data_IF_318585170284
#
_entry.id   IF_318585170284
#
_cell.length_a   1.000
_cell.length_b   1.000
_cell.length_c   1.000
_cell.angle_alpha   90.00
_cell.angle_beta   90.00
_cell.angle_gamma   90.00
#
_symmetry.space_group_name_H-M   'P 1'
#
loop_
_entity.id
_entity.type
_entity.pdbx_description
1 polymer ?
#
# COMPACT_ATOMS: atom_id res chain seq x y z
N UNK A 1 12.42 14.55 4.56
CA UNK A 1 12.31 14.45 3.58
C UNK A 1 11.42 15.86 2.87
N UNK A 2 11.71 16.54 1.75
CA UNK A 2 10.97 17.35 1.34
C UNK A 2 9.99 17.46 1.17
N UNK A 3 9.37 18.50 1.13
CA UNK A 3 7.39 18.87 1.51
C UNK A 3 7.21 18.25 -0.46
N UNK A 4 7.79 18.18 -1.34
CA UNK A 4 7.65 18.23 -2.62
C UNK A 4 8.05 17.01 -3.43
N UNK A 5 8.52 16.07 -2.53
CA UNK A 5 8.63 14.62 -3.06
C UNK A 5 7.29 13.61 -2.96
N UNK A 6 6.87 13.10 -4.36
CA UNK A 6 5.58 12.17 -3.97
C UNK A 6 5.99 11.31 -3.08
N UNK A 7 4.88 10.70 -1.77
CA UNK A 7 4.87 9.53 -0.86
C UNK A 7 5.11 8.68 -1.51
N UNK A 8 5.86 7.48 -0.42
CA UNK A 8 6.16 6.15 -1.20
C UNK A 8 5.22 5.58 -1.54
N UNK A 9 4.08 5.64 -1.34
CA UNK A 9 2.91 4.92 -1.11
C UNK A 9 1.83 5.30 -2.97
N UNK A 10 2.66 6.36 -3.34
CA UNK A 10 2.02 7.22 -4.56
C UNK A 10 2.96 6.42 -5.55
N UNK A 11 3.94 6.34 -5.17
CA UNK A 11 4.80 5.73 -6.30
C UNK A 11 4.58 4.70 -7.05
N UNK A 12 4.32 4.27 -8.66
CA UNK A 12 4.07 2.75 -9.11
C UNK A 12 5.87 2.02 -8.29
N UNK A 13 5.84 0.61 -7.90
CA UNK A 13 6.35 0.33 -7.19
C UNK A 13 6.72 -1.05 -8.39
N UNK A 14 8.15 -0.90 -8.66
CA UNK A 14 8.77 -2.08 -10.01
C UNK A 14 9.87 -3.12 -9.22
N UNK A 15 9.06 -4.29 -8.99
CA UNK A 15 10.32 -4.76 -8.52
C UNK A 15 10.97 -6.01 -9.51
N UNK A 16 12.23 -5.80 -9.16
CA UNK A 16 13.27 -6.27 -10.04
C UNK A 16 13.46 -7.85 -9.31
N UNK A 17 13.26 -8.93 -10.18
CA UNK A 17 13.61 -10.42 -9.73
C UNK A 17 14.71 -11.08 -10.56
N UNK A 18 15.12 -12.33 -10.50
CA UNK A 18 16.04 -13.07 -10.66
C UNK A 18 17.32 -13.30 -9.95
N UNK A 19 17.82 -14.39 -10.54
CA UNK A 19 19.11 -15.23 -10.00
C UNK A 19 20.67 -14.13 -10.02
N UNK A 20 21.16 -14.61 -8.70
CA UNK A 20 22.28 -13.63 -8.64
C UNK A 20 23.33 -13.90 -10.26
N UNK A 21 23.86 -12.60 -10.24
CA UNK A 21 24.25 -12.16 -11.46
C UNK A 21 23.72 -12.09 -12.23
N UNK A 22 22.44 -11.97 -12.07
CA UNK A 22 22.06 -12.03 -13.66
C UNK A 22 21.98 -10.29 -14.10
N UNK A 23 22.30 -9.54 -13.60
CA UNK A 23 22.87 -8.38 -13.73
C UNK A 23 21.56 -7.03 -13.06
N UNK A 24 20.94 -7.64 -12.35
CA UNK A 24 19.65 -6.78 -11.49
C UNK A 24 20.25 -5.28 -11.45
N UNK A 25 21.54 -5.20 -10.58
CA UNK A 25 21.89 -3.87 -9.98
C UNK A 25 22.52 -3.06 -11.51
N UNK A 26 23.05 -3.89 -12.15
CA UNK A 26 23.16 -3.52 -13.87
C UNK A 26 22.24 -2.47 -14.59
N UNK A 27 21.22 -3.36 -14.59
CA UNK A 27 19.88 -2.90 -15.03
C UNK A 27 19.29 -1.67 -14.75
N UNK A 28 19.16 -1.83 -13.23
CA UNK A 28 18.92 -0.52 -12.46
C UNK A 28 19.50 0.58 -12.85
N UNK A 29 20.46 0.59 -12.38
CA UNK A 29 21.81 1.41 -13.07
C UNK A 29 21.77 2.46 -14.58
N UNK A 30 21.32 1.06 -15.64
CA UNK A 30 20.99 1.63 -17.19
C UNK A 30 19.84 2.24 -17.18
N UNK A 31 18.47 1.73 -16.77
CA UNK A 31 17.45 1.95 -16.56
C UNK A 31 17.44 3.66 -16.11
N UNK A 32 17.84 3.78 -14.62
CA UNK A 32 18.05 5.10 -14.09
C UNK A 32 19.15 5.93 -14.54
N UNK A 33 19.72 5.76 -15.43
CA UNK A 33 20.49 6.30 -15.88
C UNK A 33 21.76 7.22 -15.04
N UNK A 34 21.89 6.14 -13.59
CA UNK A 34 22.76 6.70 -12.47
C UNK A 34 23.43 5.35 -11.68
N UNK A 35 24.47 6.01 -11.12
CA UNK A 35 25.14 4.78 -10.49
C UNK A 35 24.46 4.46 -9.24
N UNK A 36 23.20 3.99 -9.37
CA UNK A 36 22.36 4.05 -7.93
C UNK A 36 22.30 2.83 -7.03
N UNK A 37 22.93 1.71 -7.87
CA UNK A 37 23.29 -0.14 -7.08
C UNK A 37 24.02 0.23 -7.06
N UNK A 38 25.12 -0.39 -6.02
CA UNK A 38 26.15 -0.89 -5.49
C UNK A 38 26.42 -1.96 -6.45
N UNK A 39 27.16 -2.66 -7.72
CA UNK A 39 27.69 -3.41 -8.07
C UNK A 39 28.36 -4.36 -7.33
N UNK A 40 28.14 -5.45 -6.72
CA UNK A 40 28.98 -5.39 -5.52
C UNK A 40 30.00 -6.97 -6.36
N UNK A 41 30.98 -7.29 -6.25
CA UNK A 41 31.77 -8.99 -6.67
C UNK A 41 31.48 -9.84 -5.32
N UNK A 42 31.36 -9.06 -4.09
CA UNK A 42 31.51 -10.29 -3.30
C UNK A 42 30.59 -10.94 -2.84
N UNK A 43 30.59 -12.04 -2.84
CA UNK A 43 29.25 -13.01 -1.93
C UNK A 43 29.07 -12.92 -0.79
N UNK A 44 27.29 -12.34 -0.90
CA UNK A 44 26.13 -12.48 0.56
C UNK A 44 26.39 -11.18 1.26
N UNK A 45 26.21 -9.91 1.09
CA UNK A 45 26.29 -8.83 1.33
C UNK A 45 25.12 -8.24 1.66
N UNK A 46 23.75 -8.55 0.64
CA UNK A 46 22.06 -7.97 1.47
C UNK A 46 21.10 -9.45 1.07
N UNK A 47 20.92 -9.72 2.35
CA UNK A 47 19.43 -10.66 2.81
C UNK A 47 17.99 -9.71 1.96
N UNK A 48 17.98 -8.24 2.40
CA UNK A 48 16.77 -7.62 2.50
C UNK A 48 16.53 -6.96 1.35
N UNK A 49 15.67 -6.62 0.81
CA UNK A 49 15.39 -5.98 -0.94
C UNK A 49 15.72 -4.21 0.00
N UNK A 50 16.10 -3.56 -1.45
CA UNK A 50 16.56 -2.33 -0.96
C UNK A 50 15.88 -1.66 -2.18
N UNK A 51 15.23 -0.25 -1.40
CA UNK A 51 14.17 0.62 -1.60
C UNK A 51 14.89 1.82 -2.50
N UNK A 52 14.62 1.98 -3.82
CA UNK A 52 14.95 3.32 -4.04
C UNK A 52 13.74 4.24 -4.61
N UNK A 53 13.71 5.35 -4.10
CA UNK A 53 12.30 6.41 -4.99
C UNK A 53 13.58 7.59 -6.08
N UNK A 54 12.78 7.16 -7.02
CA UNK A 54 13.38 8.12 -8.21
C UNK A 54 11.88 8.46 -9.30
N UNK A 55 12.43 9.18 -10.45
CA UNK A 55 11.68 9.65 -11.21
C UNK A 55 12.36 9.30 -12.67
N UNK A 56 11.28 8.04 -13.40
CA UNK A 56 11.26 7.09 -14.16
C UNK A 56 10.59 7.56 -15.78
N UNK A 57 10.94 8.60 -16.52
CA UNK A 57 10.21 8.87 -17.18
C UNK A 57 9.92 7.70 -18.61
N UNK A 58 9.25 7.69 -19.33
CA UNK A 58 7.65 8.50 -18.92
C UNK A 58 6.77 7.87 -18.15
N UNK A 59 7.15 7.28 -17.61
CA UNK A 59 6.37 6.11 -16.23
C UNK A 59 6.07 7.62 -15.13
N UNK A 60 7.04 8.52 -14.78
CA UNK A 60 6.98 9.41 -13.48
C UNK A 60 7.65 8.76 -11.99
N UNK A 61 7.09 9.26 -11.34
CA UNK A 61 7.34 8.85 -9.82
C UNK A 61 7.44 7.13 -9.66
N UNK A 62 8.39 6.57 -9.43
CA UNK A 62 8.81 4.97 -9.21
C UNK A 62 9.48 4.93 -7.93
N UNK A 63 9.29 4.07 -7.46
CA UNK A 63 9.58 3.06 -6.11
C UNK A 63 10.39 1.86 -6.96
N UNK A 64 11.29 1.65 -6.87
CA UNK A 64 12.60 0.54 -7.55
C UNK A 64 12.90 -0.71 -6.51
N UNK A 65 12.72 -1.54 -6.86
CA UNK A 65 12.62 -2.48 -5.00
C UNK A 65 13.23 -3.99 -5.78
N UNK A 66 14.97 -3.16 -5.70
CA UNK A 66 16.16 -4.39 -5.92
C UNK A 66 15.73 -5.95 -5.01
N UNK A 67 15.69 -7.13 -5.28
CA UNK A 67 15.39 -8.00 -4.59
C UNK A 67 16.83 -8.60 -4.47
N UNK A 68 17.20 -9.67 -3.34
CA UNK A 68 18.48 -10.56 -3.67
C UNK A 68 17.92 -11.68 -4.68
N UNK A 69 19.28 -12.23 -4.94
CA UNK A 69 19.01 -13.61 -5.92
C UNK A 69 18.73 -14.20 -5.35
N UNK A 70 17.92 -15.35 -6.36
CA UNK A 70 17.16 -16.60 -5.55
C UNK A 70 16.97 -17.70 -5.71
N UNK A 71 18.65 -17.68 -5.83
CA UNK A 71 19.39 -19.45 -6.48
C UNK A 71 20.38 -19.61 -4.99
N UNK A 72 19.80 -19.03 -4.15
CA UNK A 72 21.03 -19.48 -2.91
C UNK A 72 20.18 -20.85 -2.30
N UNK A 73 20.76 -21.60 -1.91
CA UNK A 73 20.60 -23.06 -1.19
C UNK A 73 20.68 -23.11 0.26
N UNK A 74 20.00 -23.69 1.34
CA UNK A 74 19.99 -23.60 3.02
C UNK A 74 19.30 -22.59 3.21
N UNK A 75 19.36 -22.65 4.29
CA UNK A 75 18.45 -21.23 5.35
C UNK A 75 18.13 -19.94 4.51
N UNK A 76 19.71 -19.28 4.20
CA UNK A 76 19.79 -18.23 3.78
C UNK A 76 19.05 -18.06 2.04
N UNK A 77 18.59 -19.40 1.60
CA UNK A 77 18.06 -19.51 0.51
C UNK A 77 16.51 -19.30 0.84
N UNK A 78 15.86 -19.86 1.58
CA UNK A 78 14.35 -19.81 2.08
C UNK A 78 14.02 -18.39 2.38
N UNK A 79 14.99 -17.70 3.18
CA UNK A 79 14.52 -16.36 4.05
C UNK A 79 14.95 -15.39 2.18
N UNK A 80 16.10 -15.74 1.74
CA UNK A 80 15.28 -14.67 0.78
C UNK A 80 14.04 -14.59 -0.44
N UNK A 81 13.80 -16.31 -0.60
CA UNK A 81 12.76 -16.66 -0.91
C UNK A 81 10.98 -15.79 -0.37
N UNK A 82 11.29 -16.24 0.67
CA UNK A 82 10.26 -15.42 1.42
C UNK A 82 10.13 -13.97 1.73
N UNK A 83 11.48 -13.13 1.68
CA UNK A 83 11.91 -11.90 1.24
C UNK A 83 10.76 -11.25 -0.19
N UNK A 84 11.86 -12.39 -1.11
CA UNK A 84 11.31 -12.08 -2.74
C UNK A 84 9.27 -12.15 -2.88
N UNK A 85 8.82 -13.09 -1.79
CA UNK A 85 7.71 -13.32 -1.98
C UNK A 85 6.29 -12.28 -1.23
N UNK A 86 7.51 -11.52 -0.04
CA UNK A 86 6.57 -10.33 0.58
C UNK A 86 7.06 -9.24 -0.61
N UNK A 87 7.91 -8.76 -1.68
CA UNK A 87 8.18 -7.76 -2.76
C UNK A 87 7.06 -8.22 -3.52
N UNK A 88 6.87 -8.87 -3.94
CA UNK A 88 5.55 -9.47 -4.66
C UNK A 88 3.98 -9.03 -4.39
N UNK A 89 4.06 -9.16 -2.80
CA UNK A 89 2.78 -8.56 -2.96
C UNK A 89 2.62 -7.03 -2.63
N UNK A 90 3.70 -6.64 -2.96
CA UNK A 90 3.99 -5.20 -3.02
C UNK A 90 4.14 -4.29 -4.26
N UNK A 91 4.61 -5.42 -5.14
CA UNK A 91 4.60 -4.44 -6.79
C UNK A 91 3.63 -4.13 -7.34
N UNK A 92 3.72 -3.35 -8.23
CA UNK A 92 2.76 -2.68 -9.15
C UNK A 92 3.64 -3.29 -10.84
N UNK A 93 4.54 -3.46 -10.73
CA UNK A 93 5.18 -4.21 -12.01
C UNK A 93 6.69 -4.50 -12.00
N UNK A 94 6.64 -6.57 -12.29
CA UNK A 94 7.48 -6.72 -12.15
C UNK A 94 8.51 -7.31 -13.12
N UNK A 95 10.07 -7.03 -12.97
CA UNK A 95 10.65 -7.47 -14.11
C UNK A 95 11.49 -8.70 -13.60
N UNK A 96 11.32 -9.62 -14.65
CA UNK A 96 12.10 -11.17 -14.27
C UNK A 96 13.46 -11.00 -14.99
N UNK A 97 14.64 -10.61 -14.25
CA UNK A 97 16.01 -10.57 -15.15
C UNK A 97 16.37 -11.96 -15.54
N UNK A 98 16.78 -12.05 -16.14
CA UNK A 98 17.41 -13.57 -16.88
C UNK A 98 19.05 -13.64 -17.17
N UNK A 99 19.91 -13.77 -16.98
CA UNK A 99 21.24 -13.88 -17.25
C UNK A 99 21.38 -14.95 -19.07
N UNK A 100 21.21 -13.77 -20.20
CA UNK A 100 20.70 -14.30 -21.53
C UNK A 100 22.42 -15.07 -22.07
N UNK A 101 23.30 -15.44 -21.20
CA UNK A 101 24.35 -16.23 -21.42
C UNK A 101 23.78 -17.90 -20.82
N UNK A 102 23.42 -17.88 -19.47
CA UNK A 102 22.95 -19.16 -19.04
C UNK A 102 22.00 -19.64 -19.54
N UNK A 103 21.05 -18.49 -20.07
CA UNK A 103 19.70 -19.20 -20.19
C UNK A 103 18.25 -19.19 -19.65
N UNK A 104 17.10 -19.31 -20.07
CA UNK A 104 16.33 -19.90 -18.59
C UNK A 104 16.19 -21.22 -17.77
N UNK A 105 15.79 -20.48 -16.70
CA UNK A 105 16.24 -21.98 -15.70
C UNK A 105 14.88 -22.19 -15.22
N UNK A 106 14.47 -23.81 -14.96
CA UNK A 106 13.31 -23.92 -14.32
C UNK A 106 12.75 -23.05 -12.93
N UNK A 107 14.18 -22.16 -11.73
CA UNK A 107 13.35 -21.98 -10.89
C UNK A 107 13.09 -20.20 -11.96
N UNK A 108 13.60 -19.76 -12.66
CA UNK A 108 12.88 -18.65 -13.65
C UNK A 108 11.25 -18.62 -14.29
N UNK A 109 10.99 -20.33 -14.88
CA UNK A 109 9.75 -20.37 -15.69
C UNK A 109 8.80 -20.12 -14.13
N UNK A 110 9.20 -20.84 -12.86
CA UNK A 110 8.70 -21.53 -11.47
C UNK A 110 8.16 -19.62 -11.33
N UNK A 111 9.05 -18.46 -11.04
CA UNK A 111 8.75 -17.46 -10.63
C UNK A 111 7.83 -16.65 -11.92
N UNK A 112 8.02 -16.70 -12.84
CA UNK A 112 7.15 -16.27 -14.42
C UNK A 112 5.81 -16.89 -13.77
N UNK A 113 5.26 -17.80 -13.31
CA UNK A 113 4.59 -19.07 -13.14
C UNK A 113 3.85 -18.08 -12.02
N UNK A 114 4.71 -18.02 -11.28
CA UNK A 114 4.14 -17.25 -9.89
C UNK A 114 3.67 -15.88 -10.46
N UNK A 115 3.77 -15.08 -10.94
CA UNK A 115 3.91 -13.73 -11.33
C UNK A 115 2.63 -13.77 -12.20
N UNK A 116 2.63 -14.80 -13.20
CA UNK A 116 1.10 -14.39 -13.89
C UNK A 116 0.17 -15.37 -12.92
N UNK A 117 0.01 -16.21 -11.97
CA UNK A 117 -0.92 -16.24 -10.90
C UNK A 117 -1.17 -15.03 -10.28
N UNK A 118 -0.59 -14.31 -10.24
CA UNK A 118 -0.83 -13.10 -9.40
C UNK A 118 -1.59 -12.32 -9.80
N UNK A 119 -1.57 -12.14 -11.26
CA UNK A 119 -1.88 -11.49 -12.28
C UNK A 119 -1.22 -9.50 -12.84
N UNK A 120 0.00 -10.19 -12.16
CA UNK A 120 1.40 -9.21 -11.67
C UNK A 120 1.75 -8.61 -13.17
N UNK A 121 1.43 -7.09 -13.88
CA UNK A 121 2.11 -6.92 -15.02
C UNK A 121 3.51 -7.29 -15.15
N UNK A 122 4.27 -8.14 -15.65
CA UNK A 122 5.46 -8.32 -15.74
C UNK A 122 6.12 -8.74 -17.08
N UNK A 123 7.63 -8.10 -17.08
CA UNK A 123 8.44 -7.86 -18.38
C UNK A 123 9.54 -9.51 -17.85
N UNK A 124 9.85 -10.37 -18.72
CA UNK A 124 10.76 -10.71 -18.95
C UNK A 124 12.23 -10.20 -20.24
N UNK A 125 13.15 -9.65 -19.17
CA UNK A 125 14.43 -9.23 -19.09
C UNK A 125 15.28 -10.18 -19.31
N UNK A 126 15.95 -10.33 -20.61
CA UNK A 126 17.16 -11.13 -20.93
C UNK A 126 18.31 -10.38 -21.01
N UNK A 127 18.86 -10.38 -20.02
CA UNK A 127 20.05 -9.09 -20.11
C UNK A 127 21.68 -9.77 -20.59
N UNK A 128 22.72 -9.32 -20.62
CA UNK A 128 23.81 -9.56 -21.46
C UNK A 128 23.83 -10.04 -22.10
N UNK A 129 23.16 -9.79 -23.41
CA UNK A 129 22.83 -10.05 -24.76
C UNK A 129 24.14 -9.85 -25.73
N UNK A 130 25.29 -8.99 -25.43
CA UNK A 130 26.33 -8.73 -25.74
C UNK A 130 27.18 -10.05 -25.84
N UNK A 131 27.04 -10.74 -24.91
CA UNK A 131 27.63 -11.93 -24.35
C UNK A 131 27.29 -13.40 -25.71
N UNK A 132 26.43 -13.14 -26.46
CA UNK A 132 25.69 -14.23 -27.89
C UNK A 132 25.70 -13.67 -28.40
N UNK A 133 26.07 -14.67 -29.36
CA UNK A 133 26.20 -14.55 -30.95
C UNK A 133 24.27 -14.34 -31.87
N UNK A 134 24.38 -13.77 -33.11
CA UNK A 134 22.79 -13.55 -33.29
C UNK A 134 21.93 -14.85 -33.38
N UNK A 135 22.20 -16.08 -33.51
CA UNK A 135 22.08 -17.14 -33.48
C UNK A 135 21.02 -17.79 -32.22
N UNK A 136 22.00 -17.51 -31.05
CA UNK A 136 21.82 -17.74 -29.67
C UNK A 136 20.98 -17.28 -29.34
N UNK A 137 21.02 -15.74 -29.46
CA UNK A 137 19.88 -14.49 -29.36
C UNK A 137 18.88 -15.26 -29.75
N UNK A 138 18.51 -15.43 -31.30
CA UNK A 138 17.40 -16.04 -31.68
C UNK A 138 16.52 -17.25 -31.41
N UNK A 139 17.29 -18.32 -30.68
CA UNK A 139 16.83 -19.11 -30.00
C UNK A 139 16.28 -19.23 -28.55
N UNK A 140 17.50 -18.17 -28.11
CA UNK A 140 16.42 -18.06 -26.35
C UNK A 140 14.85 -17.05 -26.43
N UNK A 141 15.46 -16.22 -27.79
CA UNK A 141 13.96 -15.66 -28.28
C UNK A 141 12.93 -16.44 -28.16
N UNK A 142 13.00 -17.11 -28.75
CA UNK A 142 12.22 -18.33 -29.11
C UNK A 142 11.65 -19.29 -27.81
N UNK A 143 12.08 -19.65 -27.37
CA UNK A 143 12.15 -20.12 -25.73
C UNK A 143 11.42 -19.18 -25.10
N UNK A 144 11.67 -17.99 -24.66
CA UNK A 144 11.09 -17.17 -23.95
C UNK A 144 9.82 -16.52 -24.63
N UNK A 145 9.84 -16.91 -25.88
CA UNK A 145 8.38 -16.38 -26.22
C UNK A 145 7.13 -17.58 -25.88
N UNK A 146 7.51 -18.81 -25.67
CA UNK A 146 6.92 -19.75 -25.28
C UNK A 146 6.07 -19.47 -24.12
N UNK A 147 6.97 -18.67 -23.32
CA UNK A 147 6.39 -18.37 -22.13
C UNK A 147 5.66 -16.83 -21.98
N UNK A 148 5.91 -15.93 -22.44
CA UNK A 148 5.60 -14.51 -22.92
C UNK A 148 5.96 -13.79 -23.68
N UNK A 149 4.98 -12.95 -24.88
CA UNK A 149 5.20 -12.24 -25.69
C UNK A 149 5.99 -10.41 -25.50
N UNK A 150 5.70 -10.25 -23.75
CA UNK A 150 6.64 -9.75 -22.89
C UNK A 150 8.25 -9.31 -22.58
N UNK A 151 9.12 -9.86 -23.31
CA UNK A 151 9.96 -10.21 -23.65
C UNK A 151 11.25 -9.12 -24.36
N UNK A 152 12.14 -9.30 -23.28
CA UNK A 152 12.96 -8.11 -24.00
C UNK A 152 14.42 -8.26 -23.96
N UNK A 153 15.06 -8.58 -24.76
CA UNK A 153 16.71 -8.67 -25.12
C UNK A 153 17.82 -7.19 -25.18
N UNK A 154 18.13 -7.02 -23.80
CA UNK A 154 19.08 -5.76 -23.32
C UNK A 154 20.16 -6.41 -23.17
N UNK A 155 21.16 -5.24 -22.80
CA UNK A 155 22.42 -4.84 -22.31
C UNK A 155 22.60 -3.93 -21.80
N UNK A 156 22.42 -3.86 -20.24
CA UNK A 156 22.77 -3.16 -19.55
C UNK A 156 24.06 -2.52 -19.12
N UNK A 157 25.15 -3.28 -19.77
CA UNK A 157 26.47 -2.50 -19.69
C UNK A 157 26.61 -1.84 -21.07
N UNK A 158 25.80 -2.33 -22.46
CA UNK A 158 26.21 -1.96 -23.63
C UNK A 158 24.92 -0.93 -23.22
N UNK A 159 24.44 -0.16 -22.25
CA UNK A 159 22.96 0.40 -23.10
C UNK A 159 22.34 0.06 -24.27
N UNK A 160 21.97 -1.16 -24.85
CA UNK A 160 21.24 -1.49 -25.87
C UNK A 160 20.17 -2.29 -25.83
N UNK A 161 19.07 -1.46 -25.92
CA UNK A 161 17.71 -1.86 -25.86
C UNK A 161 17.03 -1.41 -24.38
N UNK A 162 17.55 -0.55 -24.06
CA UNK A 162 17.29 0.13 -22.40
C UNK A 162 15.53 0.97 -22.68
N UNK A 163 15.84 2.07 -23.90
CA UNK A 163 15.26 3.02 -24.51
C UNK A 163 13.46 1.84 -24.34
N UNK A 164 13.44 1.29 -25.23
CA UNK A 164 12.33 0.44 -25.78
C UNK A 164 12.17 -0.21 -24.11
N UNK A 165 12.56 -0.55 -23.43
CA UNK A 165 11.84 -1.22 -22.19
C UNK A 165 11.45 -0.29 -21.29
N UNK A 166 12.53 0.64 -20.99
CA UNK A 166 11.73 2.07 -20.35
C UNK A 166 9.38 2.12 -20.81
N UNK A 167 9.83 2.37 -22.13
CA UNK A 167 8.83 2.92 -22.64
C UNK A 167 7.99 1.07 -22.20
N UNK A 168 8.39 0.20 -23.09
CA UNK A 168 7.50 -1.37 -22.01
C UNK A 168 7.20 -1.00 -20.62
N UNK A 169 8.07 -0.44 -20.06
CA UNK A 169 7.21 -0.47 -18.11
C UNK A 169 6.34 0.30 -18.44
N UNK A 170 6.86 1.52 -18.85
CA UNK A 170 5.36 2.67 -18.92
C UNK A 170 4.02 1.95 -19.13
N UNK A 171 4.32 1.56 -20.47
CA UNK A 171 2.73 0.71 -20.92
C UNK A 171 2.05 -0.08 -20.39
N UNK A 172 3.19 -0.87 -19.14
CA UNK A 172 2.33 -1.31 -18.20
C UNK A 172 1.43 -0.92 -16.88
N UNK A 173 1.61 0.69 -17.04
CA UNK A 173 1.43 1.55 -15.75
C UNK A 173 -0.33 1.00 -15.37
N UNK A 174 0.12 0.63 -14.34
CA UNK A 174 -1.43 0.54 -13.45
C UNK A 174 -2.33 1.58 -14.27
N UNK A 175 -3.67 0.89 -14.71
CA UNK A 175 -4.68 2.03 -15.33
C UNK A 175 -5.06 2.50 -14.01
N UNK A 176 -4.71 3.91 -13.72
CA UNK A 176 -5.32 4.31 -12.26
C UNK A 176 -7.09 3.95 -12.38
N UNK A 177 -7.54 2.99 -11.51
CA UNK A 177 -8.65 3.13 -11.47
C UNK A 177 -9.27 3.86 -10.59
N UNK A 178 -10.33 4.70 -11.38
CA UNK A 178 -10.09 6.12 -11.06
C UNK A 178 -11.39 6.05 -9.53
N UNK A 179 -10.52 5.65 -8.13
CA UNK A 179 -11.17 5.51 -7.21
C UNK A 179 -10.95 6.46 -6.60
N UNK A 180 -12.35 6.84 -6.29
CA UNK A 180 -12.60 8.10 -5.87
C UNK A 180 -12.30 8.43 -4.88
N UNK A 181 -11.72 9.01 -4.02
CA UNK A 181 -11.39 9.96 -2.02
C UNK A 181 -12.47 9.94 -2.05
N UNK A 182 -13.26 11.34 -2.51
CA UNK A 182 -14.33 11.93 -1.92
C UNK A 182 -15.38 12.68 -2.96
N UNK A 183 -14.06 12.36 -4.19
CA UNK A 183 -14.54 13.61 -5.46
C UNK A 183 -16.24 13.80 -6.14
N UNK A 184 -16.41 12.69 -5.82
CA UNK A 184 -17.90 12.16 -6.43
C UNK A 184 -18.84 12.39 -5.42
N UNK A 185 -18.49 13.03 -4.22
CA UNK A 185 -19.66 13.19 -2.78
C UNK A 185 -19.63 14.51 -3.00
N UNK A 186 -19.04 15.31 -3.75
CA UNK A 186 -18.87 16.43 -3.50
C UNK A 186 -19.15 17.33 -5.02
N UNK A 187 -19.89 18.13 -5.16
CA UNK A 187 -20.05 19.43 -6.49
C UNK A 187 -18.72 20.50 -6.51
N UNK A 188 -18.71 21.27 -7.69
CA UNK A 188 -18.06 22.66 -7.53
C UNK A 188 -18.44 23.30 -6.25
N UNK A 189 -17.98 24.32 -5.60
CA UNK A 189 -18.30 25.35 -4.78
C UNK A 189 -18.76 24.58 -3.47
N UNK A 190 -19.19 23.37 -3.54
CA UNK A 190 -19.55 22.51 -2.00
C UNK A 190 -18.48 23.06 -0.53
N UNK A 191 -18.92 23.19 0.41
CA UNK A 191 -17.73 23.18 1.38
C UNK A 191 -17.68 21.84 2.05
N UNK A 192 -16.24 21.42 2.30
CA UNK A 192 -15.74 20.31 3.63
C UNK A 192 -15.11 21.31 4.51
N UNK A 193 -15.53 20.87 5.22
CA UNK A 193 -14.71 20.73 6.64
C UNK A 193 -13.99 19.93 7.14
N UNK A 194 -12.93 19.79 7.04
CA UNK A 194 -11.91 19.40 7.59
C UNK A 194 -11.32 19.09 9.03
N UNK A 195 -11.66 18.04 9.98
CA UNK A 195 -11.14 18.62 11.31
C UNK A 195 -9.85 17.60 11.09
N UNK A 196 -8.84 18.46 11.77
CA UNK A 196 -7.90 18.01 11.77
C UNK A 196 -7.28 18.54 13.31
N UNK A 197 -7.15 17.28 14.19
CA UNK A 197 -6.03 17.26 15.49
C UNK A 197 -4.72 17.87 15.54
N UNK A 198 -4.74 18.63 15.95
CA UNK A 198 -3.12 18.38 16.16
C UNK A 198 -2.54 17.41 17.47
N UNK A 199 -2.00 16.29 16.22
CA UNK A 199 -0.95 14.86 16.84
C UNK A 199 0.23 15.66 17.29
N UNK A 200 0.55 15.70 18.67
CA UNK A 200 2.22 15.65 18.87
C UNK A 200 3.04 14.80 18.70
N UNK A 201 2.22 13.48 17.66
CA UNK A 201 2.80 12.60 17.57
C UNK A 201 3.22 12.91 15.93
N UNK A 202 2.47 13.96 15.18
CA UNK A 202 2.86 14.01 14.07
C UNK A 202 4.16 15.34 13.64
N UNK A 203 5.18 14.93 12.55
CA UNK A 203 5.92 15.93 12.21
C UNK A 203 5.44 17.82 12.51
N UNK A 204 5.83 18.14 13.20
CA UNK A 204 5.77 19.84 13.73
C UNK A 204 5.69 20.36 12.19
N UNK A 205 4.20 21.64 12.04
CA UNK A 205 4.22 21.97 11.16
C UNK A 205 4.02 21.16 9.74
N UNK A 206 3.46 20.10 10.31
CA UNK A 206 2.80 19.50 8.91
C UNK A 206 1.70 18.55 8.87
N UNK A 207 0.71 18.54 7.84
CA UNK A 207 -0.54 17.74 8.13
C UNK A 207 -0.36 15.91 8.15
N UNK A 208 -0.83 15.24 8.09
CA UNK A 208 -0.71 13.94 7.68
C UNK A 208 -0.87 13.55 6.84
N UNK A 209 -0.58 12.35 5.71
CA UNK A 209 -0.71 11.98 4.81
C UNK A 209 -1.80 12.01 3.88
N UNK A 210 -3.09 11.30 5.01
CA UNK A 210 -4.50 11.38 4.93
C UNK A 210 -5.45 12.19 4.85
N UNK A 211 -4.71 13.68 5.34
CA UNK A 211 -5.45 14.85 5.46
C UNK A 211 -4.89 15.36 4.73
N UNK A 212 -3.64 15.39 3.63
CA UNK A 212 -2.90 16.34 2.76
C UNK A 212 -4.15 15.81 1.20
N UNK A 213 -3.87 14.68 1.38
CA UNK A 213 -4.64 13.93 0.12
C UNK A 213 -6.23 14.32 0.30
N UNK A 214 -6.79 14.52 1.40
CA UNK A 214 -8.17 14.43 1.15
C UNK A 214 -8.39 15.81 0.79
N UNK A 215 -7.97 16.72 1.67
CA UNK A 215 -7.39 18.70 1.22
C UNK A 215 -7.51 18.83 -0.27
N UNK A 216 -6.18 17.88 -0.99
CA UNK A 216 -5.72 18.30 -2.20
C UNK A 216 -7.25 17.72 -3.37
N UNK A 217 -7.73 16.57 -2.53
CA UNK A 217 -8.76 16.07 -3.58
C UNK A 217 -10.50 16.59 -3.42
N UNK A 218 -10.51 17.55 -2.17
CA UNK A 218 -11.60 18.96 -2.44
C UNK A 218 -11.35 20.07 -3.33
N UNK A 219 -9.99 20.31 -3.12
CA UNK A 219 -9.38 21.24 -4.44
C UNK A 219 -9.31 20.54 -5.95
N UNK A 220 -8.82 19.85 -6.33
CA UNK A 220 -9.37 18.72 -7.56
C UNK A 220 -10.69 18.89 -8.34
N UNK A 221 -11.44 18.75 -6.96
CA UNK A 221 -12.76 18.62 -7.63
C UNK A 221 -13.78 19.92 -7.79
N UNK A 222 -12.89 21.38 -7.66
CA UNK A 222 -13.50 22.51 -7.42
C UNK A 222 -14.10 22.66 -5.95
N UNK A 223 -13.93 22.06 -5.38
CA UNK A 223 -14.97 22.55 -3.66
C UNK A 223 -14.03 23.16 -3.10
N UNK A 224 -14.46 23.77 -1.87
CA UNK A 224 -13.80 24.47 -0.66
C UNK A 224 -13.72 23.86 0.11
N UNK A 225 -12.23 23.86 0.72
CA UNK A 225 -11.61 23.31 1.94
C UNK A 225 -11.81 24.12 2.92
N UNK A 226 -11.97 24.05 4.18
CA UNK A 226 -12.08 24.91 5.63
C UNK A 226 -11.78 23.46 6.58
N UNK A 227 -10.47 23.81 6.90
CA UNK A 227 -9.37 22.90 7.86
C UNK A 227 -9.61 23.84 9.03
N UNK A 228 -10.11 22.94 10.32
CA UNK A 228 -10.12 23.35 11.72
C UNK A 228 -9.57 22.44 12.62
N UNK A 229 -9.01 23.08 13.85
CA UNK A 229 -9.14 21.78 15.00
C UNK A 229 -10.63 21.53 15.59
N UNK A 230 -10.94 20.59 16.73
CA UNK A 230 -12.16 20.55 17.30
C UNK A 230 -12.49 21.07 18.29
N UNK A 231 -11.50 22.25 18.51
CA UNK A 231 -11.78 23.27 19.37
C UNK A 231 -12.63 23.86 18.92
N UNK A 232 -12.50 24.61 17.53
CA UNK A 232 -12.87 25.57 16.72
C UNK A 232 -13.90 24.60 15.59
N UNK A 233 -14.42 23.67 15.79
CA UNK A 233 -15.47 23.21 15.14
C UNK A 233 -16.61 23.76 15.30
N UNK A 234 -16.82 23.89 16.35
CA UNK A 234 -18.92 24.37 16.72
C UNK A 234 -18.53 25.76 16.32
N UNK A 235 -17.80 26.93 16.39
CA UNK A 235 -17.56 28.19 15.91
C UNK A 235 -17.09 28.41 14.45
N UNK A 236 -16.55 27.64 14.03
CA UNK A 236 -16.24 27.53 12.61
C UNK A 236 -17.79 27.01 11.65
N UNK A 237 -18.37 25.72 12.51
CA UNK A 237 -20.16 25.56 11.72
C UNK A 237 -20.96 26.87 11.65
N UNK A 238 -21.12 27.58 12.89
CA UNK A 238 -21.96 28.48 12.87
C UNK A 238 -21.37 29.83 11.92
N UNK A 239 -20.42 30.03 11.93
CA UNK A 239 -19.92 31.53 10.82
C UNK A 239 -20.36 30.43 9.55
N UNK A 240 -20.65 29.70 8.94
CA UNK A 240 -20.62 29.29 7.39
C UNK A 240 -22.24 29.20 7.37
N UNK A 241 -22.12 30.24 6.56
CA UNK A 241 -23.67 30.90 5.51
C UNK A 241 -24.53 29.53 5.00
N UNK A 242 -23.74 28.78 4.81
CA UNK A 242 -24.34 27.37 3.98
C UNK A 242 -23.88 26.16 5.05
N UNK A 243 -24.77 25.21 5.17
CA UNK A 243 -23.93 24.41 5.81
C UNK A 243 -23.03 23.60 5.11
N UNK A 244 -22.23 22.78 5.51
CA UNK A 244 -20.87 22.09 4.60
C UNK A 244 -21.72 20.89 4.00
N UNK A 245 -21.29 20.26 3.04
CA UNK A 245 -21.94 19.35 2.56
C UNK A 245 -20.99 17.73 3.21
N UNK A 246 -20.21 17.79 3.40
CA UNK A 246 -19.41 16.80 4.41
C UNK A 246 -18.61 17.23 5.09
N UNK A 247 -18.42 16.89 6.66
CA UNK A 247 -17.27 16.99 7.79
C UNK A 247 -16.58 15.93 7.77
N UNK A 248 -15.36 16.33 7.13
CA UNK A 248 -14.41 14.75 7.83
C UNK A 248 -13.41 14.86 9.11
N UNK A 249 -13.07 13.58 9.69
CA UNK A 249 -12.68 14.16 10.41
C UNK A 249 -11.36 12.89 10.94
N UNK A 250 -10.51 13.37 11.56
CA UNK A 250 -9.66 12.31 12.36
C UNK A 250 -10.52 11.03 13.16
N UNK A 251 -10.10 9.63 12.89
CA UNK A 251 -10.90 8.83 13.76
C UNK A 251 -10.99 8.84 15.10
N UNK A 252 -9.78 9.32 16.14
CA UNK A 252 -9.31 9.40 17.45
C UNK A 252 -10.56 10.75 18.08
N UNK A 253 -11.22 11.86 17.02
CA UNK A 253 -11.77 12.78 17.51
C UNK A 253 -13.04 12.36 16.85
N UNK A 254 -13.81 11.42 16.84
CA UNK A 254 -14.96 10.93 16.46
C UNK A 254 -16.10 11.19 17.43
N UNK A 255 -15.71 10.79 18.64
CA UNK A 255 -16.30 11.20 19.20
C UNK A 255 -16.70 12.49 20.26
N UNK A 256 -15.91 13.33 19.91
CA UNK A 256 -16.10 14.89 20.54
C UNK A 256 -16.73 15.37 19.20
N UNK A 257 -16.40 15.18 18.02
CA UNK A 257 -16.63 15.57 16.29
C UNK A 257 -18.31 15.05 16.49
N UNK A 258 -18.85 14.06 16.46
CA UNK A 258 -19.97 13.70 16.11
C UNK A 258 -21.01 14.29 17.25
N UNK A 259 -20.67 14.57 18.57
CA UNK A 259 -21.23 15.31 19.14
C UNK A 259 -21.87 16.54 18.65
N UNK A 260 -20.97 17.87 17.88
CA UNK A 260 -20.91 18.42 17.76
C UNK A 260 -21.95 19.16 16.30
N UNK A 261 -21.31 18.13 15.39
CA UNK A 261 -21.71 17.82 14.24
C UNK A 261 -22.99 17.49 13.92
N UNK A 262 -24.39 18.68 13.82
CA UNK A 262 -25.32 18.20 13.35
C UNK A 262 -25.72 16.36 12.93
N UNK A 263 -27.02 16.24 13.27
CA UNK A 263 -27.13 14.51 12.48
C UNK A 263 -27.42 15.00 10.86
N UNK A 264 -28.24 16.27 10.54
CA UNK A 264 -28.17 16.35 9.45
C UNK A 264 -27.14 16.75 8.22
N UNK A 265 -26.00 16.84 9.30
CA UNK A 265 -24.76 16.84 7.80
C UNK A 265 -23.87 15.36 8.35
N UNK A 266 -23.86 14.94 6.89
CA UNK A 266 -23.17 14.35 6.78
C UNK A 266 -21.23 14.36 7.24
N UNK A 267 -21.21 12.84 8.26
CA UNK A 267 -19.77 12.99 9.05
C UNK A 267 -19.10 11.81 8.53
N UNK A 268 -17.88 11.74 7.80
CA UNK A 268 -16.59 10.48 7.90
C UNK A 268 -15.60 10.66 8.41
N UNK A 269 -14.56 9.82 8.38
CA UNK A 269 -12.67 9.98 8.64
C UNK A 269 -12.57 9.91 7.34
N UNK A 270 -11.50 10.78 7.32
CA UNK A 270 -9.87 10.13 6.93
C UNK A 270 -9.49 8.88 6.48
N UNK A 271 -10.10 7.79 7.53
CA UNK A 271 -9.36 6.73 7.83
C UNK A 271 -10.39 5.97 6.87
N UNK A 272 -12.25 6.28 6.53
CA UNK A 272 -13.17 5.30 5.90
C UNK A 272 -12.85 5.94 4.66
N UNK A 273 -12.07 7.45 4.60
CA UNK A 273 -12.26 7.72 2.89
C UNK A 273 -10.95 7.13 2.49
N UNK A 274 -9.36 6.49 3.33
CA UNK A 274 -8.62 6.07 2.55
C UNK A 274 -8.99 4.29 2.47
N UNK A 275 -9.57 4.14 3.28
CA UNK A 275 -9.86 2.64 3.25
C UNK A 275 -10.92 2.22 1.89
N UNK A 276 -11.91 3.22 1.07
CA UNK A 276 -12.41 2.98 0.28
C UNK A 276 -11.90 3.69 -0.50
N UNK A 277 -11.00 4.48 -0.66
CA UNK A 277 -9.37 4.62 -1.85
C UNK A 277 -8.36 3.58 -1.86
N UNK A 278 -8.38 2.52 -1.29
CA UNK A 278 -7.54 1.48 -1.26
C UNK A 278 -8.45 0.58 -1.73
N UNK A 279 -9.48 0.43 -1.59
CA UNK A 279 -10.62 -0.65 -2.41
C UNK A 279 -10.76 -2.19 -1.27
N UNK A 280 -10.28 -0.96 0.35
CA UNK A 280 -10.84 -1.91 1.37
C UNK A 280 -12.22 -2.19 1.95
N UNK A 281 -12.72 -1.26 2.06
CA UNK A 281 -13.56 -0.84 3.03
C UNK A 281 -14.25 -1.58 2.95
N UNK A 282 -15.30 -2.40 2.30
CA UNK A 282 -16.44 -3.59 2.16
C UNK A 282 -16.26 -3.77 2.82
N UNK A 283 -14.76 -4.99 2.95
CA UNK A 283 -14.95 -5.93 3.57
C UNK A 283 -13.95 -5.77 5.18
N UNK A 284 -13.36 -4.22 5.40
CA UNK A 284 -13.31 -3.84 6.53
C UNK A 284 -14.62 -3.78 7.90
N UNK A 285 -16.01 -2.84 7.03
CA UNK A 285 -17.26 -2.93 7.63
C UNK A 285 -18.32 -4.04 7.75
N UNK A 286 -17.62 -5.03 6.70
CA UNK A 286 -18.14 -6.27 7.15
C UNK A 286 -17.68 -7.05 8.70
N UNK A 287 -15.95 -7.17 8.37
CA UNK A 287 -14.98 -7.95 9.50
C UNK A 287 -15.59 -6.71 10.99
N UNK A 288 -15.54 -5.94 11.14
CA UNK A 288 -15.91 -4.83 12.59
C UNK A 288 -16.81 -5.56 13.54
N UNK A 289 -18.00 -6.57 12.48
CA UNK A 289 -19.44 -7.10 13.28
C UNK A 289 -18.78 -8.23 14.05
N UNK A 290 -17.11 -9.00 13.75
CA UNK A 290 -16.59 -9.71 14.76
C UNK A 290 -16.31 -9.60 16.36
N UNK A 291 -16.27 -8.05 16.48
CA UNK A 291 -15.84 -7.30 18.00
C UNK A 291 -16.91 -7.56 18.63
N UNK A 292 -18.46 -8.37 18.42
CA UNK A 292 -19.38 -8.51 19.24
C UNK A 292 -19.37 -9.91 19.63
N UNK A 293 -18.65 -10.89 19.17
CA UNK A 293 -18.31 -12.10 19.38
C UNK A 293 -16.63 -12.39 19.75
N UNK A 294 -16.33 -11.49 20.27
CA UNK A 294 -14.59 -11.95 21.09
C UNK A 294 -15.19 -12.27 22.09
N UNK A 295 -14.51 -12.87 22.72
CA UNK A 295 -13.99 -14.10 24.16
C UNK A 295 -12.92 -13.54 24.84
N UNK A 296 -12.62 -14.02 25.57
CA UNK A 296 -11.47 -13.99 26.45
C UNK A 296 -10.42 -15.18 26.05
N UNK A 297 -9.40 -14.71 26.05
CA UNK A 297 -8.51 -15.35 25.20
C UNK A 297 -8.20 -15.73 23.73
N UNK A 298 -9.20 -14.43 22.99
CA UNK A 298 -9.12 -14.58 21.48
C UNK A 298 -8.13 -13.64 21.25
N UNK A 299 -7.33 -14.06 20.09
CA UNK A 299 -6.03 -12.80 19.73
C UNK A 299 -6.68 -12.18 18.70
N UNK A 300 -6.15 -11.70 18.78
CA UNK A 300 -6.16 -10.07 17.65
C UNK A 300 -5.12 -9.41 17.43
N UNK A 301 -4.57 -9.53 15.72
CA UNK A 301 -3.39 -8.38 15.17
C UNK A 301 -3.41 -7.59 15.30
N UNK A 302 -3.09 -6.90 15.73
CA UNK A 302 -3.03 -4.57 15.59
C UNK A 302 -1.99 -5.03 14.60
N UNK A 303 -2.50 -4.58 13.31
CA UNK A 303 -0.98 -3.93 12.18
C UNK A 303 -1.09 -2.64 11.95
N UNK A 304 0.53 -2.26 11.81
CA UNK A 304 0.61 -0.69 11.68
C UNK A 304 1.50 -0.93 10.09
N UNK A 305 1.23 -0.08 9.07
CA UNK A 305 1.83 -0.08 8.00
C UNK A 305 2.96 0.85 7.79
N UNK A 306 3.29 1.68 8.94
CA UNK A 306 4.66 2.34 9.04
C UNK A 306 5.07 1.88 10.82
N UNK A 307 6.64 1.96 10.31
CA UNK A 307 7.33 2.15 11.67
C UNK A 307 7.45 3.43 12.54
N UNK A 308 6.78 4.02 12.67
CA UNK A 308 6.64 5.49 13.04
C UNK A 308 6.64 5.67 14.94
N UNK A 309 7.60 6.54 15.79
CA UNK A 309 7.45 6.35 17.07
C UNK A 309 6.71 5.98 18.11
N UNK A 310 6.15 5.02 18.47
CA UNK A 310 5.20 4.50 19.30
C UNK A 310 5.51 5.58 20.85
N UNK A 311 4.26 6.62 21.48
CA UNK A 311 4.14 7.13 22.18
C UNK A 311 3.25 6.66 23.54
N UNK A 312 3.63 7.17 24.43
CA UNK A 312 2.63 6.52 25.84
C UNK A 312 1.53 6.54 25.80
N UNK A 313 1.07 7.29 24.52
CA UNK A 313 -0.46 6.75 24.43
C UNK A 313 -1.19 6.61 22.65
N UNK A 314 -0.22 5.76 21.87
CA UNK A 314 -0.12 5.39 21.05
C UNK A 314 -1.55 4.66 20.89
N UNK A 315 -2.16 5.09 19.54
CA UNK A 315 -3.78 4.71 19.27
C UNK A 315 -4.10 2.98 19.03
N UNK A 316 -2.68 2.41 18.35
CA UNK A 316 -2.86 0.81 18.25
C UNK A 316 -2.46 -0.13 19.22
N UNK A 317 -1.05 0.47 20.12
CA UNK A 317 -0.87 -0.29 21.52
C UNK A 317 -1.83 0.07 22.15
N UNK A 318 -2.09 1.15 22.85
CA UNK A 318 -3.01 1.46 24.26
C UNK A 318 -3.95 1.62 24.06
N UNK A 319 -4.49 2.38 23.41
CA UNK A 319 -6.00 2.86 23.24
C UNK A 319 -6.91 2.21 23.08
N UNK A 320 -6.94 1.94 21.25
CA UNK A 320 -7.52 0.71 20.83
C UNK A 320 -7.35 -0.85 21.72
N UNK A 321 -6.60 -1.16 22.28
CA UNK A 321 -7.02 -2.37 23.06
C UNK A 321 -7.67 -2.11 23.93
N UNK A 322 -7.70 -1.00 25.10
CA UNK A 322 -8.50 -0.46 26.17
C UNK A 322 -9.85 -0.15 25.46
N UNK A 323 -10.27 0.19 24.84
CA UNK A 323 -11.36 0.53 23.79
C UNK A 323 -12.29 -0.62 23.35
N UNK A 324 -11.20 -1.74 22.94
CA UNK A 324 -11.82 -2.82 22.33
C UNK A 324 -12.31 -4.06 23.86
N UNK A 325 -11.74 -3.70 25.00
CA UNK A 325 -12.16 -4.65 26.00
C UNK A 325 -13.41 -3.68 26.60
N UNK A 326 -13.34 -2.69 26.56
CA UNK A 326 -14.26 -2.08 27.19
C UNK A 326 -15.27 -1.94 26.37
N UNK A 327 -15.78 -2.35 24.94
CA UNK A 327 -17.05 -2.74 24.44
C UNK A 327 -17.15 -4.18 24.25
N UNK A 328 -16.31 -5.38 24.44
CA UNK A 328 -16.42 -6.30 24.02
C UNK A 328 -16.80 -6.71 25.73
N UNK A 329 -16.14 -6.22 26.44
CA UNK A 329 -16.57 -6.64 27.98
C UNK A 329 -15.05 -8.14 28.34
N UNK A 330 -14.37 -8.32 27.19
CA UNK A 330 -13.45 -9.54 27.16
C UNK A 330 -12.16 -8.95 27.52
N UNK A 331 -11.36 -10.05 27.85
CA UNK A 331 -9.90 -10.10 27.50
C UNK A 331 -9.42 -10.67 26.72
N UNK A 332 -9.34 -10.43 25.45
CA UNK A 332 -8.46 -10.75 24.41
C UNK A 332 -7.04 -10.36 24.40
N UNK A 333 -6.42 -11.49 24.09
CA UNK A 333 -4.98 -11.03 24.04
C UNK A 333 -4.56 -10.45 22.41
N UNK A 334 -3.62 -9.57 22.48
CA UNK A 334 -3.02 -8.25 21.59
C UNK A 334 -1.73 -8.78 21.12
N UNK A 335 -1.56 -8.97 19.73
CA UNK A 335 -0.30 -9.57 19.10
C UNK A 335 -0.45 -7.97 18.10
N UNK A 336 1.19 -7.81 17.90
CA UNK A 336 1.39 -6.67 17.33
C UNK A 336 2.23 -6.31 16.33
N UNK A 337 2.01 -6.16 14.63
CA UNK A 337 3.32 -6.42 13.97
C UNK A 337 2.95 -4.38 12.98
N UNK A 338 4.34 -4.58 12.76
CA UNK A 338 4.66 -3.39 12.32
C UNK A 338 5.58 -2.98 11.03
N UNK A 339 5.18 -2.03 10.00
CA UNK A 339 6.03 -1.71 8.63
C UNK A 339 5.96 -2.81 7.96
N UNK A 340 6.64 -3.53 7.39
CA UNK A 340 6.96 -4.86 6.66
C UNK A 340 6.40 -5.80 6.74
N UNK A 341 6.77 -6.13 8.46
CA UNK A 341 5.99 -7.74 9.32
C UNK A 341 4.95 -7.72 8.98
N UNK A 342 4.14 -7.92 7.92
CA UNK A 342 2.40 -8.71 8.08
C UNK A 342 2.96 -10.33 8.16
N UNK A 343 2.48 -10.92 9.45
CA UNK A 343 2.71 -12.53 9.37
C UNK A 343 2.12 -13.44 7.81
N UNK A 344 2.85 -14.52 7.54
CA UNK A 344 2.36 -15.16 6.94
C UNK A 344 1.06 -15.98 7.15
N UNK A 345 0.86 -16.55 8.33
CA UNK A 345 0.42 -17.52 8.94
C UNK A 345 -0.82 -16.57 9.52
N UNK A 346 -2.01 -16.17 9.72
CA UNK A 346 -3.27 -15.77 10.24
C UNK A 346 -4.07 -16.04 10.74
N UNK A 347 -4.02 -17.62 11.00
CA UNK A 347 -4.82 -18.60 11.27
C UNK A 347 -5.32 -18.62 12.77
N UNK A 348 -4.34 -18.52 13.64
CA UNK A 348 -4.21 -18.36 14.89
C UNK A 348 -5.24 -16.91 15.45
N UNK A 349 -5.79 -15.98 14.44
CA UNK A 349 -6.06 -14.76 14.89
C UNK A 349 -7.61 -14.32 14.58
N UNK A 350 -8.18 -14.08 15.34
CA UNK A 350 -9.76 -14.10 15.90
C UNK A 350 -10.12 -12.69 14.58
N UNK A 351 -9.14 -11.33 14.75
CA UNK A 351 -9.62 -10.65 14.40
C UNK A 351 -8.25 -9.79 13.44
N UNK A 352 -8.02 -9.59 12.16
CA UNK A 352 -7.01 -8.13 12.18
C UNK A 352 -7.69 -6.80 12.08
N UNK A 353 -6.96 -5.87 13.04
CA UNK A 353 -6.82 -4.72 12.89
C UNK A 353 -5.90 -3.61 12.35
N UNK A 354 -5.99 -3.69 11.34
CA UNK A 354 -5.07 -2.75 10.39
C UNK A 354 -4.77 -1.16 10.95
N UNK A 355 -4.05 -0.05 10.73
CA UNK A 355 -4.12 0.88 10.77
C UNK A 355 -4.59 1.40 8.95
N UNK A 356 -4.70 2.88 9.02
CA UNK A 356 -5.32 3.25 7.82
C UNK A 356 -4.37 3.09 6.51
N UNK A 357 -2.90 2.67 6.90
CA UNK A 357 -1.87 2.23 6.12
C UNK A 357 -2.00 3.46 4.94
N UNK A 358 -1.45 4.41 5.42
CA UNK A 358 -1.60 5.90 4.32
C UNK A 358 0.07 5.28 3.80
N UNK A 359 1.27 4.60 4.41
CA UNK A 359 2.05 4.58 4.15
C UNK A 359 2.73 3.42 3.26
N UNK A 360 1.65 2.68 2.63
CA UNK A 360 1.74 1.61 2.12
C UNK A 360 1.22 1.66 0.84
N UNK A 361 1.27 1.61 -0.17
CA UNK A 361 0.67 1.59 -1.43
C UNK A 361 -0.31 0.26 -1.28
N UNK A 362 -1.51 0.83 -2.81
CA UNK A 362 -2.94 -0.02 -2.40
C UNK A 362 -2.49 -1.50 -3.22
N UNK A 363 -1.71 -2.04 -3.72
CA UNK A 363 -1.19 -3.57 -3.76
C UNK A 363 -1.26 -4.36 -2.62
N UNK A 364 0.10 -3.69 -1.79
CA UNK A 364 -0.08 -4.06 -0.48
C UNK A 364 -1.26 -4.52 0.23
N UNK A 365 -1.72 -3.14 0.45
CA UNK A 365 -3.42 -3.32 1.57
C UNK A 365 -3.92 -4.07 1.11
N UNK A 366 -4.47 -4.48 -0.86
CA UNK A 366 -4.99 -5.61 -0.95
C UNK A 366 -4.39 -7.00 -1.04
N UNK A 367 -2.75 -6.64 -0.87
CA UNK A 367 -2.63 -8.22 -0.60
C UNK A 367 -2.75 -8.75 0.79
N UNK A 368 -2.29 -7.63 1.86
CA UNK A 368 -2.66 -7.98 3.21
C UNK A 368 -4.19 -8.51 3.20
N UNK A 369 -5.27 -7.70 2.53
CA UNK A 369 -6.69 -8.43 2.63
C UNK A 369 -7.08 -9.33 1.99
N UNK A 370 -6.37 -9.76 0.75
CA UNK A 370 -6.74 -11.17 0.38
C UNK A 370 -5.98 -12.21 1.12
N UNK A 371 -4.97 -11.55 2.15
CA UNK A 371 -4.33 -12.99 2.61
C UNK A 371 -5.03 -13.38 3.80
N UNK A 372 -5.79 -12.39 4.36
CA UNK A 372 -6.23 -12.17 5.40
C UNK A 372 -7.49 -13.45 5.21
N UNK A 373 -8.32 -13.05 3.96
CA UNK A 373 -9.49 -13.43 3.52
C UNK A 373 -9.13 -14.96 3.20
N UNK A 374 -8.17 -15.30 2.50
CA UNK A 374 -7.92 -16.86 1.92
C UNK A 374 -7.53 -17.83 3.37
N UNK A 375 -7.14 -17.03 4.29
CA UNK A 375 -7.39 -18.01 5.82
C UNK A 375 -8.73 -17.92 6.19
N UNK A 376 -9.58 -16.98 6.07
CA UNK A 376 -10.91 -16.73 6.55
C UNK A 376 -10.74 -16.00 7.85
N UNK A 377 -9.58 -15.20 7.81
CA UNK A 377 -9.95 -14.35 8.98
C UNK A 377 -10.14 -12.77 8.61
N UNK A 378 -11.14 -12.55 9.71
CA UNK A 378 -11.59 -11.03 9.23
C UNK A 378 -10.61 -9.91 9.29
N UNK A 379 -10.76 -9.35 8.36
CA UNK A 379 -9.70 -8.23 8.49
C UNK A 379 -10.64 -6.31 8.86
N UNK A 380 -10.57 -5.60 9.40
CA UNK A 380 -10.76 -4.37 9.77
C UNK A 380 -9.53 -3.05 10.00
N UNK A 381 -9.94 -2.07 10.36
CA UNK A 381 -9.34 -0.78 10.17
C UNK A 381 -9.46 -0.27 11.73
N UNK A 382 -8.58 0.53 12.26
CA UNK A 382 -8.45 1.59 13.27
C UNK A 382 -9.76 2.76 13.23
N UNK A 383 -10.32 3.13 12.00
CA UNK A 383 -11.63 4.08 11.74
C UNK A 383 -12.57 3.53 12.11
N UNK A 384 -12.74 2.15 11.16
CA UNK A 384 -13.96 1.37 11.30
C UNK A 384 -14.09 1.03 12.51
N UNK A 385 -13.04 0.22 13.30
CA UNK A 385 -13.58 -0.06 14.77
C UNK A 385 -13.53 0.67 15.83
N UNK A 386 -13.02 2.10 15.74
CA UNK A 386 -13.26 3.05 16.48
C UNK A 386 -14.57 3.52 16.35
N UNK A 387 -15.14 3.81 15.21
CA UNK A 387 -16.62 3.83 14.50
C UNK A 387 -17.67 3.39 14.92
N UNK A 388 -17.16 2.31 15.06
CA UNK A 388 -18.02 0.96 15.16
C UNK A 388 -18.31 0.72 16.97
N UNK A 389 -17.16 0.97 17.99
CA UNK A 389 -16.86 0.94 19.23
C UNK A 389 -17.94 2.37 19.56
N UNK A 390 -17.56 3.47 19.07
CA UNK A 390 -18.50 4.45 19.34
C UNK A 390 -20.20 4.56 18.46
N UNK A 391 -20.46 3.43 18.33
CA UNK A 391 -21.36 3.48 17.52
C UNK A 391 -22.45 4.19 16.68
N UNK A 392 -21.21 5.18 15.66
CA UNK A 392 -20.99 6.10 14.83
C UNK A 392 -20.57 5.55 13.60
N UNK A 393 -20.71 3.77 13.28
CA UNK A 393 -20.45 3.50 12.20
C UNK A 393 -21.01 3.45 11.31
N UNK A 394 -22.79 3.94 11.18
CA UNK A 394 -23.90 3.76 10.40
C UNK A 394 -23.95 5.03 9.96
N UNK A 395 -23.24 6.53 11.00
CA UNK A 395 -23.73 7.96 10.54
C UNK A 395 -22.27 7.96 9.12
N UNK A 396 -21.21 7.52 10.14
CA UNK A 396 -19.65 7.78 8.91
C UNK A 396 -19.42 6.74 7.62
N UNK A 397 -20.56 5.97 7.46
CA UNK A 397 -20.40 5.46 5.76
C UNK A 397 -22.08 6.31 5.49
N UNK A 398 -22.69 6.38 6.20
CA UNK A 398 -23.92 7.34 5.27
C UNK A 398 -23.47 7.60 3.89
N UNK A 399 -22.53 8.84 3.90
CA UNK A 399 -22.05 9.71 2.45
C UNK A 399 -21.83 8.60 1.62
N UNK A 400 -21.80 7.28 1.77
CA UNK A 400 -21.20 5.99 0.68
C UNK A 400 -22.50 5.11 0.65
N UNK A 401 -23.43 5.48 -0.14
CA UNK A 401 -24.30 4.22 -0.21
C UNK A 401 -24.26 3.19 -0.30
N UNK A 402 -23.30 2.47 -1.25
CA UNK A 402 -22.78 0.84 -1.41
C UNK A 402 -22.60 0.26 -0.41
N UNK A 403 -21.89 1.42 0.52
CA UNK A 403 -21.14 0.58 2.17
C UNK A 403 -22.36 0.42 3.14
N UNK A 404 -23.25 1.70 2.94
CA UNK A 404 -24.44 1.84 3.71
C UNK A 404 -25.18 0.72 4.21
N UNK A 405 -25.30 0.26 2.99
CA UNK A 405 -26.31 -1.09 2.32
C UNK A 405 -25.81 -2.53 3.44
N UNK A 406 -24.72 -2.59 3.40
CA UNK A 406 -23.95 -3.52 4.08
C UNK A 406 -24.37 -3.37 5.83
N UNK A 407 -24.45 -2.73 6.14
CA UNK A 407 -24.84 -2.28 7.90
C UNK A 407 -26.57 -2.22 7.93
N UNK A 408 -27.38 -2.60 6.63
CA UNK A 408 -28.69 -3.12 7.18
C UNK A 408 -29.12 -4.55 7.21
#
# INVERSE_FOLDING_TARGET
>A
MSLNTTPAAERVHIGIFGKRNAGKSSLINAITSQELAIVSEQKGTTTDPVYKAMELLPLGPVMIIDTPGLDDEGELGAQRIAKAQQVLGKCDIALLVVDASVGLSEADKALWQQLQAKKLPSILVLNKVELLDEMRQALLTMEAMKLTKQCFLVSALANRNINELKEAIAALRPREVERQLLGDLIKPCDIVVLVTPIDSAAPKGRLILPQQQVLRNVLDNKGIAVTVQESELAEALARLTFPPKLVVTDSQAFGAVSKIVPPTIPLTSFSILMARYKGTLSAAVEAVRVLDTLKDGDKILISEGCTHHRQCQDIGTVKLPGWIRSFTKAEPEFCFSSGTEFPEDLSQYKLVVHCGGCMLNEREMQSRSERAAAQNVPMTNYGIAIAYIHGILKRSVAPLPDIAKLLE
#
